data_IF_890162076070
#
_entry.id   IF_890162076070
#
_cell.length_a   1.000
_cell.length_b   1.000
_cell.length_c   1.000
_cell.angle_alpha   90.00
_cell.angle_beta   90.00
_cell.angle_gamma   90.00
#
_symmetry.space_group_name_H-M   'P 1'
#
loop_
_entity.id
_entity.type
_entity.pdbx_description
1 polymer ?
#
# COMPACT_ATOMS: atom_id res chain seq x y z
N UNK A 1 4.77 12.17 -14.95
CA UNK A 1 3.91 12.03 -14.19
C UNK A 1 4.51 10.99 -12.76
N UNK A 2 4.54 11.46 -11.86
CA UNK A 2 5.01 10.89 -10.44
C UNK A 2 3.85 10.13 -9.40
N UNK A 3 4.53 8.31 -9.49
CA UNK A 3 2.94 7.86 -8.85
C UNK A 3 4.09 7.41 -7.70
N UNK A 4 3.18 8.10 -6.16
CA UNK A 4 3.66 6.99 -4.76
C UNK A 4 3.36 5.65 -4.81
N UNK A 5 3.58 5.14 -4.36
CA UNK A 5 3.13 3.55 -3.73
C UNK A 5 3.52 3.61 -2.47
N UNK A 6 2.07 3.27 -1.49
CA UNK A 6 2.62 3.13 -0.04
C UNK A 6 1.55 1.57 -0.16
N UNK A 7 2.92 0.79 0.45
CA UNK A 7 2.98 -0.22 0.99
C UNK A 7 3.33 -0.96 2.01
N UNK A 8 2.73 -1.42 2.87
CA UNK A 8 3.27 -2.11 4.40
C UNK A 8 4.28 -2.51 4.63
N UNK A 9 4.61 -3.35 3.17
CA UNK A 9 6.10 -4.48 3.32
C UNK A 9 6.44 -3.90 1.81
N UNK A 10 7.74 -4.66 1.57
CA UNK A 10 8.16 -4.78 -0.05
C UNK A 10 8.78 -5.68 -0.19
N UNK A 11 9.62 -5.50 -0.98
CA UNK A 11 11.04 -6.61 -1.48
C UNK A 11 11.66 -6.00 -0.83
N UNK A 12 12.61 -6.80 -0.06
CA UNK A 12 12.74 -8.49 -0.18
C UNK A 12 11.74 -8.99 1.42
N UNK A 13 10.85 -8.21 1.64
CA UNK A 13 9.56 -9.35 2.62
C UNK A 13 9.33 -10.40 1.76
N UNK A 14 9.81 -11.38 1.45
CA UNK A 14 9.31 -12.45 1.02
C UNK A 14 8.34 -13.34 1.91
N UNK A 15 8.85 -13.32 3.36
CA UNK A 15 7.60 -13.90 3.97
C UNK A 15 6.02 -13.48 3.71
N UNK A 16 5.73 -12.98 3.04
CA UNK A 16 4.38 -12.10 2.88
C UNK A 16 4.05 -13.14 1.15
N UNK A 17 4.93 -13.59 0.98
CA UNK A 17 4.06 -14.11 -0.07
C UNK A 17 3.99 -13.44 -1.23
N UNK A 18 2.90 -14.13 -2.42
CA UNK A 18 2.49 -13.41 -3.70
C UNK A 18 2.62 -11.82 -3.75
N UNK A 19 1.84 -11.15 -2.85
CA UNK A 19 1.87 -9.97 -2.56
C UNK A 19 2.92 -8.61 -3.07
N UNK A 20 4.02 -9.73 -2.41
CA UNK A 20 5.34 -8.72 -2.46
C UNK A 20 6.05 -8.89 -3.90
N UNK A 21 5.55 -10.24 -4.72
CA UNK A 21 6.40 -10.28 -5.92
C UNK A 21 5.92 -9.72 -7.29
N UNK A 22 4.15 -9.61 -6.52
CA UNK A 22 3.11 -8.82 -7.42
C UNK A 22 3.69 -7.52 -7.72
N UNK A 23 3.65 -6.65 -6.72
CA UNK A 23 4.27 -5.00 -6.07
C UNK A 23 5.31 -4.91 -6.46
N UNK A 24 6.20 -5.75 -6.86
CA UNK A 24 7.56 -5.84 -7.36
C UNK A 24 7.77 -5.83 -8.57
N UNK A 25 7.12 -6.55 -9.32
CA UNK A 25 6.75 -7.16 -10.66
C UNK A 25 5.84 -5.49 -11.26
N UNK A 26 4.69 -5.00 -10.56
CA UNK A 26 4.18 -4.14 -11.48
C UNK A 26 5.12 -2.96 -10.72
N UNK A 27 6.14 -2.61 -9.98
CA UNK A 27 6.33 -1.13 -10.12
C UNK A 27 7.53 -1.46 -11.38
N UNK A 28 8.58 -2.99 -11.16
CA UNK A 28 9.17 -2.82 -12.43
C UNK A 28 8.49 -2.78 -13.75
N UNK A 29 7.10 -3.00 -13.98
CA UNK A 29 7.00 -2.65 -15.43
C UNK A 29 6.29 -1.39 -15.29
N UNK A 30 5.71 -0.82 -14.45
CA UNK A 30 5.75 0.78 -14.89
C UNK A 30 6.85 1.31 -14.40
N UNK A 31 8.03 1.46 -14.04
CA UNK A 31 9.46 1.90 -14.28
C UNK A 31 9.83 1.88 -15.41
N UNK A 32 9.42 0.84 -16.43
CA UNK A 32 9.91 1.39 -17.62
C UNK A 32 8.96 1.73 -18.91
N UNK A 33 7.98 2.73 -18.32
CA UNK A 33 7.32 3.95 -19.28
C UNK A 33 8.59 5.18 -19.09
N UNK A 34 8.50 5.79 -20.04
CA UNK A 34 9.18 6.78 -20.47
C UNK A 34 8.73 7.93 -19.09
N UNK A 35 9.19 8.91 -19.12
CA UNK A 35 9.09 10.58 -18.10
C UNK A 35 8.24 9.40 -16.78
N UNK A 36 7.78 8.52 -16.74
CA UNK A 36 7.37 7.94 -15.17
C UNK A 36 8.05 7.82 -13.71
N UNK A 37 8.07 8.61 -12.95
CA UNK A 37 9.00 8.43 -11.66
C UNK A 37 7.72 7.55 -10.57
N UNK A 38 8.71 6.60 -10.41
CA UNK A 38 8.06 5.82 -9.50
C UNK A 38 8.87 5.86 -7.77
N UNK A 39 8.13 6.01 -6.87
CA UNK A 39 8.17 6.17 -5.37
C UNK A 39 7.71 5.06 -4.66
N UNK A 40 8.15 4.46 -4.19
CA UNK A 40 7.54 3.00 -3.28
C UNK A 40 8.10 3.78 -1.77
N UNK A 41 7.01 3.75 -0.87
CA UNK A 41 7.59 3.96 0.97
C UNK A 41 6.89 2.83 1.42
N UNK A 42 7.54 2.29 2.48
CA UNK A 42 7.33 0.95 2.89
C UNK A 42 8.58 0.79 4.38
N UNK A 43 8.03 -0.10 4.72
CA UNK A 43 8.44 -0.51 6.10
C UNK A 43 9.38 -1.37 6.39
N UNK A 44 10.48 -1.77 7.07
CA UNK A 44 11.39 -3.06 6.85
C UNK A 44 10.45 -4.17 7.79
N UNK A 45 9.62 -4.02 7.89
CA UNK A 45 8.76 -5.22 8.78
C UNK A 45 8.66 -6.67 7.34
N UNK A 46 8.80 -7.83 8.35
CA UNK A 46 9.21 -8.97 7.52
C UNK A 46 8.39 -9.66 8.60
N UNK A 47 7.36 -10.33 8.14
CA UNK A 47 6.17 -11.07 9.07
C UNK A 47 6.93 -12.32 9.41
N UNK A 48 6.29 -12.66 10.99
CA UNK A 48 7.02 -13.60 11.74
C UNK A 48 8.78 -14.22 11.33
N UNK A 49 9.36 -13.44 11.13
CA UNK A 49 11.00 -13.40 11.02
C UNK A 49 11.47 -11.86 11.19
N UNK A 50 12.82 -12.00 11.19
CA UNK A 50 14.05 -10.62 11.40
C UNK A 50 13.49 -9.52 10.93
N UNK A 51 13.58 -8.38 11.35
CA UNK A 51 13.27 -7.24 10.49
C UNK A 51 14.46 -7.42 9.25
N UNK A 52 14.03 -6.40 7.98
CA UNK A 52 14.49 -6.73 6.97
C UNK A 52 16.18 -5.98 7.22
N UNK A 53 16.88 -6.43 6.40
CA UNK A 53 18.57 -5.95 6.59
C UNK A 53 18.46 -4.73 5.20
N UNK A 54 17.87 -3.73 4.99
CA UNK A 54 17.54 -2.31 4.58
C UNK A 54 18.11 -1.37 4.99
N UNK A 55 18.45 -0.20 4.06
CA UNK A 55 19.11 1.07 4.51
C UNK A 55 17.89 1.82 4.58
N UNK A 56 17.66 2.27 6.14
CA UNK A 56 16.72 2.80 6.53
C UNK A 56 16.43 4.28 6.29
N UNK A 57 15.84 4.73 6.03
CA UNK A 57 14.91 6.51 5.86
C UNK A 57 16.33 7.27 4.75
N UNK A 58 16.51 5.97 3.41
CA UNK A 58 17.45 6.46 2.34
C UNK A 58 16.45 6.53 1.35
N UNK A 59 16.44 6.87 0.34
CA UNK A 59 16.15 6.69 -1.10
C UNK A 59 17.10 5.39 -1.71
N UNK A 60 16.92 4.38 -1.96
CA UNK A 60 17.14 3.34 -2.59
C UNK A 60 17.01 3.08 -3.97
N UNK A 61 17.60 3.32 -5.02
CA UNK A 61 17.16 3.15 -6.50
C UNK A 61 17.25 1.42 -6.60
N UNK A 62 15.98 1.04 -6.95
CA UNK A 62 15.46 -0.24 -7.56
C UNK A 62 15.52 -0.83 -8.77
N UNK A 63 16.28 -1.52 -9.35
CA UNK A 63 16.38 -1.70 -10.57
C UNK A 63 16.73 -0.57 -11.54
N UNK A 64 16.19 -0.27 -13.08
CA UNK A 64 16.81 0.52 -13.38
C UNK A 64 15.59 1.93 -13.55
N UNK A 65 14.63 1.85 -12.93
CA UNK A 65 13.66 2.57 -12.97
C UNK A 65 12.83 3.61 -11.14
N UNK A 66 13.37 2.80 -10.58
CA UNK A 66 12.14 3.19 -9.13
C UNK A 66 12.99 3.62 -8.45
N UNK A 67 12.13 4.22 -7.36
CA UNK A 67 13.20 4.59 -5.62
C UNK A 67 12.32 3.81 -4.48
N UNK A 68 13.01 3.08 -3.68
CA UNK A 68 11.99 2.64 -2.42
C UNK A 68 12.70 3.63 -1.05
N UNK A 69 12.00 3.40 -0.27
CA UNK A 69 12.43 4.23 1.07
C UNK A 69 11.73 3.33 2.19
N UNK A 70 12.41 2.36 2.98
CA UNK A 70 12.17 1.80 4.31
C UNK A 70 11.94 2.70 5.05
N UNK A 71 10.81 2.16 6.23
CA UNK A 71 11.00 2.96 7.48
C UNK A 71 11.05 2.15 8.45
N UNK A 72 11.84 2.77 9.64
CA UNK A 72 11.68 1.54 10.57
C UNK A 72 10.41 1.29 11.73
N UNK A 73 10.16 -0.66 11.65
CA UNK A 73 9.03 -0.51 12.53
C UNK A 73 9.25 -0.60 13.56
N UNK A 74 8.56 0.04 15.01
CA UNK A 74 8.70 -0.16 16.16
C UNK A 74 8.46 -1.83 16.53
N UNK A 75 6.58 -1.95 16.39
CA UNK A 75 5.86 -2.72 16.34
C UNK A 75 5.13 -3.06 15.87
N UNK A 76 4.85 -4.59 15.25
CA UNK A 76 3.63 -5.21 15.13
C UNK A 76 3.21 -4.21 13.94
N UNK A 77 4.09 -3.82 12.81
CA UNK A 77 3.82 -2.96 11.69
C UNK A 77 3.28 -1.85 11.72
N UNK A 78 3.87 -0.82 13.54
CA UNK A 78 3.89 0.35 13.49
C UNK A 78 4.78 1.01 13.14
N UNK A 79 4.73 1.95 12.56
CA UNK A 79 6.04 3.05 11.68
C UNK A 79 5.83 4.31 11.79
N UNK A 80 6.03 5.27 12.96
CA UNK A 80 5.85 6.41 13.16
C UNK A 80 6.38 7.03 11.86
N UNK A 81 7.63 7.26 11.82
CA UNK A 81 8.68 7.18 10.74
C UNK A 81 7.95 7.49 9.09
N UNK A 82 7.42 6.44 9.14
CA UNK A 82 6.59 6.09 7.78
C UNK A 82 5.38 7.31 7.63
N UNK A 83 4.29 7.14 8.97
CA UNK A 83 3.24 8.06 8.67
C UNK A 83 3.80 9.39 8.66
N UNK A 84 4.55 10.05 9.56
CA UNK A 84 5.24 11.55 8.86
C UNK A 84 5.51 11.79 7.60
N UNK A 85 5.91 10.51 6.94
CA UNK A 85 6.83 10.88 5.57
C UNK A 85 6.09 10.29 4.37
N UNK A 86 4.23 9.81 4.75
CA UNK A 86 3.42 9.59 3.77
C UNK A 86 2.60 10.86 3.38
N UNK A 87 2.86 11.98 4.38
CA UNK A 87 2.50 13.29 3.81
C UNK A 87 3.14 14.73 2.56
N UNK A 88 4.44 14.20 3.27
CA UNK A 88 5.15 15.25 2.29
C UNK A 88 4.83 14.12 0.31
N UNK A 89 5.22 12.54 0.43
CA UNK A 89 5.78 11.92 -0.12
C UNK A 89 4.37 12.20 -1.32
N UNK A 90 2.78 12.36 -0.46
CA UNK A 90 1.56 11.94 -1.29
C UNK A 90 1.47 13.21 -1.75
N UNK A 91 2.13 14.67 -0.88
CA UNK A 91 1.75 15.88 -1.57
C UNK A 91 2.93 16.24 -3.00
N UNK A 92 3.60 15.54 -2.88
CA UNK A 92 4.65 15.82 -4.28
C UNK A 92 4.62 14.44 -5.51
N UNK A 93 3.09 13.97 -5.06
CA UNK A 93 3.35 12.86 -6.22
C UNK A 93 1.39 13.20 -7.08
N UNK A 94 1.36 12.99 -8.02
CA UNK A 94 0.31 13.06 -9.02
C UNK A 94 -0.10 11.80 -8.66
N UNK A 95 -0.66 10.76 -8.75
CA UNK A 95 -1.22 9.69 -8.25
C UNK A 95 -0.69 8.91 -6.76
N UNK A 96 -1.23 8.36 -6.04
CA UNK A 96 -1.23 8.09 -5.53
C UNK A 96 -1.85 6.31 -5.79
N UNK A 97 -0.78 5.49 -5.21
CA UNK A 97 -0.88 3.91 -5.40
C UNK A 97 -0.89 3.26 -3.90
N UNK A 98 -1.90 2.99 -2.96
CA UNK A 98 -2.12 2.22 -1.57
C UNK A 98 -2.33 1.11 -1.77
N UNK A 99 -1.61 0.18 -1.15
CA UNK A 99 -1.52 -1.32 -1.26
C UNK A 99 -1.82 -1.70 -0.12
N UNK A 100 -2.59 -3.12 0.19
CA UNK A 100 -3.27 -3.82 1.18
C UNK A 100 -4.26 -2.84 2.09
N UNK A 101 -5.24 -3.10 2.51
CA UNK A 101 -6.02 -2.69 3.65
C UNK A 101 -6.19 -2.45 4.74
N UNK A 102 -5.79 -4.10 5.45
CA UNK A 102 -5.82 -4.38 6.97
C UNK A 102 -4.39 -4.05 7.49
N UNK A 103 -4.21 -2.46 6.85
CA UNK A 103 -1.95 -1.77 7.57
C UNK A 103 -2.77 -0.66 8.04
N UNK A 104 -2.42 -0.16 9.17
CA UNK A 104 -1.98 1.21 9.21
C UNK A 104 -1.39 2.19 8.61
N UNK A 105 -0.68 1.59 7.45
CA UNK A 105 -0.48 3.23 7.10
C UNK A 105 -1.89 3.36 6.21
N UNK A 106 -2.27 2.43 5.42
CA UNK A 106 -3.37 2.92 4.19
C UNK A 106 -4.93 3.66 4.80
N UNK A 107 -5.16 4.12 6.22
CA UNK A 107 -6.13 5.31 6.36
C UNK A 107 -5.29 6.37 6.69
N UNK A 108 -3.58 6.49 7.08
CA UNK A 108 -3.07 7.54 6.91
C UNK A 108 -2.63 8.12 5.31
N UNK A 109 -3.14 7.48 4.65
CA UNK A 109 -2.55 7.50 2.98
C UNK A 109 -3.90 7.72 2.51
N UNK A 110 -4.71 7.49 2.33
CA UNK A 110 -6.40 7.96 2.20
C UNK A 110 -6.66 9.36 2.82
N UNK A 111 -6.63 9.73 3.72
CA UNK A 111 -6.19 10.92 4.56
C UNK A 111 -5.76 11.67 3.70
N UNK A 112 -4.12 11.92 3.43
CA UNK A 112 -3.64 12.74 3.00
C UNK A 112 -3.73 13.13 1.63
N UNK A 113 -3.57 11.82 0.76
CA UNK A 113 -4.14 11.26 -0.74
C UNK A 113 -5.68 12.69 -1.28
N UNK A 114 -6.85 12.44 0.33
CA UNK A 114 -7.84 13.20 -0.13
C UNK A 114 -7.51 14.73 0.56
N UNK A 115 -6.80 15.11 1.58
CA UNK A 115 -6.22 16.35 1.71
C UNK A 115 -5.72 17.01 0.72
N UNK A 116 -4.66 16.37 0.17
CA UNK A 116 -3.87 17.44 -1.26
C UNK A 116 -5.08 16.98 -2.41
N UNK A 117 -5.71 16.11 -2.35
CA UNK A 117 -6.57 16.50 -3.58
C UNK A 117 -5.80 15.37 -4.85
N UNK A 118 -5.12 14.05 -4.43
CA UNK A 118 -4.39 13.24 -5.35
C UNK A 118 -5.56 12.51 -5.75
N UNK A 119 -5.33 11.92 -6.97
CA UNK A 119 -6.29 10.69 -7.50
C UNK A 119 -5.53 9.58 -6.56
N UNK A 120 -6.66 8.13 -6.19
CA UNK A 120 -5.74 7.40 -5.35
C UNK A 120 -6.28 6.14 -5.99
N UNK A 121 -5.49 4.82 -6.25
CA UNK A 121 -5.78 3.71 -6.51
C UNK A 121 -5.33 2.48 -5.10
N UNK A 122 -6.82 2.27 -4.85
CA UNK A 122 -6.70 1.34 -3.92
C UNK A 122 -6.51 0.04 -4.43
N UNK A 123 -5.73 -1.19 -4.13
CA UNK A 123 -5.68 -2.09 -4.32
C UNK A 123 -5.81 -3.07 -2.83
N UNK A 124 -6.47 -4.18 -2.56
CA UNK A 124 -7.04 -4.73 -1.81
C UNK A 124 -6.19 -6.20 -1.28
N UNK A 125 -5.48 -6.78 -2.58
CA UNK A 125 -4.69 -7.47 -2.61
C UNK A 125 -5.19 -9.13 -1.91
N UNK A 126 -7.01 -9.26 -2.23
CA UNK A 126 -7.08 -10.31 -1.88
C UNK A 126 -8.15 -10.97 -0.83
N UNK A 127 -7.82 -9.55 0.48
CA UNK A 127 -8.28 -9.41 1.25
C UNK A 127 -9.83 -9.47 1.80
N UNK A 128 -10.57 -8.86 1.13
CA UNK A 128 -11.93 -8.98 0.87
C UNK A 128 -13.14 -9.72 1.14
N UNK A 129 -12.68 -11.10 0.58
CA UNK A 129 -13.27 -11.99 0.41
C UNK A 129 -14.27 -12.77 2.03
N UNK A 130 -15.35 -13.16 1.73
CA UNK A 130 -16.24 -13.75 2.84
C UNK A 130 -15.50 -14.25 3.93
N UNK A 131 -14.26 -15.45 3.52
CA UNK A 131 -13.49 -16.22 4.07
C UNK A 131 -12.51 -15.34 5.01
N UNK A 132 -12.24 -14.46 4.30
CA UNK A 132 -11.28 -14.01 4.92
C UNK A 132 -11.55 -12.37 6.33
N UNK A 133 -13.07 -12.43 5.84
CA UNK A 133 -14.17 -11.27 7.15
C UNK A 133 -14.44 -12.52 7.85
N UNK A 134 -14.76 -13.24 7.77
CA UNK A 134 -15.52 -13.95 8.76
C UNK A 134 -14.53 -14.96 9.53
N UNK A 135 -13.42 -15.36 8.86
CA UNK A 135 -12.42 -16.07 10.04
C UNK A 135 -11.50 -15.15 10.66
N UNK A 136 -11.39 -13.86 10.34
CA UNK A 136 -10.75 -12.36 10.83
C UNK A 136 -11.51 -12.25 12.20
N UNK A 137 -10.37 -11.38 12.83
CA UNK A 137 -11.73 -10.70 13.68
C UNK A 137 -12.36 -9.65 13.55
N UNK A 138 -13.57 -9.97 14.32
CA UNK A 138 -14.28 -8.61 14.47
C UNK A 138 -14.02 -7.12 14.17
N UNK A 139 -12.97 -6.89 14.46
CA UNK A 139 -12.39 -5.68 14.00
C UNK A 139 -11.92 -5.20 12.88
N UNK A 140 -12.23 -6.58 11.68
CA UNK A 140 -12.11 -6.01 10.31
C UNK A 140 -13.17 -5.35 9.80
N UNK A 141 -14.24 -6.12 9.80
CA UNK A 141 -15.64 -5.45 9.60
C UNK A 141 -15.69 -3.58 9.74
N UNK A 142 -15.22 -3.56 11.65
CA UNK A 142 -15.25 -2.25 11.81
C UNK A 142 -14.04 -1.59 11.35
N UNK A 143 -13.10 -2.10 11.14
CA UNK A 143 -12.14 -1.67 9.92
C UNK A 143 -12.69 -0.66 9.04
N UNK A 144 -12.68 -1.66 8.09
CA UNK A 144 -13.84 -1.21 7.04
C UNK A 144 -15.14 -0.17 7.27
N UNK A 145 -15.57 0.42 7.74
CA UNK A 145 -16.30 0.67 8.14
C UNK A 145 -16.07 2.03 8.19
N UNK A 146 -15.16 2.18 9.66
CA UNK A 146 -14.22 3.21 10.29
C UNK A 146 -13.19 4.09 8.89
N UNK A 147 -12.41 3.01 8.43
CA UNK A 147 -10.81 3.36 7.65
C UNK A 147 -11.49 3.62 6.32
N UNK A 148 -12.11 2.54 5.65
CA UNK A 148 -12.29 2.23 4.41
C UNK A 148 -13.35 2.97 4.01
N UNK A 149 -14.51 3.04 4.13
CA UNK A 149 -16.19 3.33 3.46
C UNK A 149 -16.12 4.77 3.33
N UNK A 150 -15.80 5.57 4.25
CA UNK A 150 -15.41 7.05 3.90
C UNK A 150 -14.90 7.54 2.95
N UNK A 151 -13.69 6.74 2.55
CA UNK A 151 -13.28 7.00 0.87
C UNK A 151 -13.36 6.45 -0.02
N UNK A 152 -14.32 5.31 -0.07
CA UNK A 152 -14.66 4.13 -1.41
C UNK A 152 -14.90 4.47 -2.58
N UNK A 153 -15.77 6.23 -1.95
CA UNK A 153 -16.16 6.80 -3.52
C UNK A 153 -14.96 7.35 -3.87
N UNK A 154 -14.28 7.72 -3.51
CA UNK A 154 -12.58 9.17 -3.91
C UNK A 154 -11.78 7.94 -4.55
N UNK A 155 -11.92 6.24 -4.62
CA UNK A 155 -10.98 5.41 -4.91
C UNK A 155 -11.53 5.30 -6.01
N UNK A 156 -10.17 5.08 -7.22
CA UNK A 156 -10.06 3.71 -8.04
C UNK A 156 -9.81 2.26 -7.39
N UNK A 157 -10.67 1.32 -7.61
CA UNK A 157 -10.58 0.50 -6.82
C UNK A 157 -9.78 -0.34 -8.15
N UNK A 158 -8.49 -1.50 -7.34
CA UNK A 158 -7.84 -1.96 -8.38
C UNK A 158 -7.56 -3.48 -8.12
N UNK A 159 -8.60 -3.97 -8.22
CA UNK A 159 -8.80 -5.87 -8.17
C UNK A 159 -7.79 -6.59 -9.16
N UNK A 160 -7.05 -7.66 -8.09
CA UNK A 160 -6.34 -8.27 -9.35
C UNK A 160 -6.82 -9.31 -9.66
N UNK A 161 -7.77 -9.79 -9.85
CA UNK A 161 -9.38 -10.79 -10.50
C UNK A 161 -10.22 -10.36 -10.23
N UNK A 162 -11.39 -11.27 -10.84
CA UNK A 162 -12.44 -11.46 -11.67
C UNK A 162 -13.00 -11.43 -10.01
N UNK A 163 -12.48 -12.49 -8.97
CA UNK A 163 -13.09 -12.59 -7.61
C UNK A 163 -13.30 -11.43 -6.87
N UNK A 164 -11.81 -11.28 -6.58
CA UNK A 164 -11.96 -9.61 -6.02
C UNK A 164 -12.84 -8.62 -6.54
N UNK A 165 -12.87 -8.35 -8.12
CA UNK A 165 -13.86 -7.21 -8.68
C UNK A 165 -15.35 -7.35 -7.61
N UNK A 166 -15.59 -8.18 -7.84
CA UNK A 166 -16.97 -8.94 -6.99
C UNK A 166 -17.09 -8.84 -6.00
N UNK A 167 -15.99 -9.11 -4.77
CA UNK A 167 -16.04 -8.95 -3.58
C UNK A 167 -15.81 -7.32 -3.27
N UNK A 168 -15.61 -6.62 -4.06
CA UNK A 168 -15.15 -5.19 -4.04
C UNK A 168 -16.49 -4.47 -4.45
N UNK A 169 -17.17 -4.65 -5.00
CA UNK A 169 -18.67 -4.29 -5.63
C UNK A 169 -19.73 -4.85 -4.89
N UNK A 170 -19.66 -5.81 -4.01
CA UNK A 170 -20.36 -6.44 -2.75
C UNK A 170 -20.60 -5.51 -1.55
N UNK A 171 -19.17 -4.63 -1.58
CA UNK A 171 -19.13 -4.12 -0.23
C UNK A 171 -19.32 -2.41 -0.56
N UNK A 172 -18.86 -2.16 -1.76
CA UNK A 172 -19.01 -0.33 -2.15
C UNK A 172 -20.26 -0.17 -3.28
N UNK A 173 -20.78 -1.23 -3.82
CA UNK A 173 -21.99 -1.09 -4.65
C UNK A 173 -23.13 -0.19 -4.22
#
# INVERSE_FOLDING_TARGET
MKICVIIPSFYPAVAFGGPIVSSLSTCTELSKIPDLQLRVITTDFNMGQSKLEVLLNKWVKFGQGFFVKYHQVLVNGFSPGLYLRIWPEIKAADVVHIQGIFNSPTPIALLASVFFKRPIILSPRGVLGDWCLDHGSRFKKLWLNIFIRPFAYKVTWHATDLMEKKEILSLYS
#
